data_IF_303751714645
#
_entry.id   IF_303751714645
#
_cell.length_a   1.000
_cell.length_b   1.000
_cell.length_c   1.000
_cell.angle_alpha   90.00
_cell.angle_beta   90.00
_cell.angle_gamma   90.00
#
_symmetry.space_group_name_H-M   'P 1'
#
loop_
_entity.id
_entity.type
_entity.pdbx_description
1 polymer ?
#
# COMPACT_ATOMS: atom_id res chain seq x y z
N UNK A 1 4.08 23.42 -15.54
CA UNK A 1 3.18 22.69 -14.91
C UNK A 1 4.14 22.52 -13.19
N UNK A 2 3.69 22.93 -11.87
CA UNK A 2 4.54 23.22 -11.36
C UNK A 2 3.40 22.59 -9.65
N UNK A 3 3.64 21.45 -9.53
CA UNK A 3 2.63 20.18 -8.20
C UNK A 3 3.41 20.21 -7.12
N UNK A 4 2.64 20.26 -5.80
CA UNK A 4 3.15 19.96 -4.57
C UNK A 4 2.18 18.52 -4.26
N UNK A 5 2.81 17.67 -3.89
CA UNK A 5 2.96 16.44 -2.86
C UNK A 5 2.42 16.72 -1.81
N UNK A 6 1.17 16.92 -1.13
CA UNK A 6 1.60 17.04 0.65
C UNK A 6 0.36 16.18 1.36
N UNK A 7 1.32 16.02 2.44
CA UNK A 7 0.76 15.07 3.63
C UNK A 7 2.09 14.13 4.29
N UNK A 8 1.75 13.22 5.07
CA UNK A 8 2.68 11.89 5.30
C UNK A 8 3.55 12.62 6.19
N UNK A 9 4.82 11.37 6.02
CA UNK A 9 5.90 11.95 6.78
C UNK A 9 7.34 11.45 5.73
N UNK A 10 8.27 11.35 6.46
CA UNK A 10 9.36 11.09 5.61
C UNK A 10 10.75 10.99 6.89
N UNK A 11 11.15 9.65 6.75
CA UNK A 11 11.56 8.74 5.10
C UNK A 11 10.66 7.97 5.32
N UNK A 12 10.31 7.21 4.27
CA UNK A 12 8.97 7.11 3.24
C UNK A 12 9.18 5.06 4.54
N UNK A 13 7.75 5.05 5.24
CA UNK A 13 8.02 3.83 6.20
C UNK A 13 6.75 2.76 5.36
N UNK A 14 5.39 3.37 4.87
CA UNK A 14 4.26 3.06 4.33
C UNK A 14 4.34 3.37 3.11
N UNK A 15 2.98 2.34 2.54
CA UNK A 15 2.49 2.56 0.98
C UNK A 15 2.37 3.97 0.70
N UNK A 16 1.44 4.95 1.71
CA UNK A 16 1.01 5.89 0.95
C UNK A 16 2.21 7.17 0.91
N UNK A 17 3.41 7.01 1.94
CA UNK A 17 4.43 7.63 1.72
C UNK A 17 5.30 7.83 0.43
N UNK A 18 5.01 6.18 0.25
CA UNK A 18 5.70 5.33 -1.20
C UNK A 18 5.19 5.97 -2.13
N UNK A 19 3.83 5.84 -2.41
CA UNK A 19 3.25 6.83 -3.29
C UNK A 19 3.48 7.81 -3.89
N UNK A 20 3.37 9.16 -2.77
CA UNK A 20 3.74 10.47 -2.89
C UNK A 20 5.41 10.50 -3.07
N UNK A 21 6.49 9.80 -2.41
CA UNK A 21 7.53 9.95 -2.83
C UNK A 21 7.99 9.51 -4.52
N UNK A 22 7.18 8.22 -5.02
CA UNK A 22 7.20 7.70 -6.22
C UNK A 22 6.71 8.82 -7.09
N UNK A 23 5.91 9.17 -6.52
CA UNK A 23 4.81 10.64 -7.68
C UNK A 23 5.47 11.87 -8.01
N UNK A 24 6.08 12.44 -7.08
CA UNK A 24 7.20 12.94 -7.04
C UNK A 24 8.40 12.97 -7.75
N UNK A 25 9.12 12.29 -7.53
CA UNK A 25 10.08 11.29 -8.75
C UNK A 25 10.13 11.06 -10.17
N UNK A 26 8.69 10.20 -10.26
CA UNK A 26 8.06 9.88 -11.30
C UNK A 26 8.01 11.33 -12.47
N UNK A 27 7.33 12.30 -11.61
CA UNK A 27 6.89 13.38 -12.42
C UNK A 27 7.93 14.37 -12.58
N UNK A 28 9.16 14.51 -11.90
CA UNK A 28 10.38 15.10 -11.72
C UNK A 28 11.11 14.55 -13.23
N UNK A 29 10.99 13.16 -13.23
CA UNK A 29 11.70 12.63 -14.31
C UNK A 29 11.41 12.37 -16.13
N UNK A 30 9.72 13.14 -15.75
CA UNK A 30 9.40 13.75 -16.71
C UNK A 30 9.25 15.15 -17.15
N UNK A 31 10.34 15.81 -16.41
CA UNK A 31 10.43 16.99 -16.71
C UNK A 31 9.14 18.51 -16.19
N UNK A 32 8.57 17.72 -14.79
CA UNK A 32 7.70 18.43 -14.45
C UNK A 32 8.25 19.12 -13.00
N UNK A 33 8.41 20.01 -12.77
CA UNK A 33 8.30 20.63 -11.39
C UNK A 33 7.64 19.67 -9.91
N UNK A 34 7.72 19.17 -9.49
CA UNK A 34 6.76 18.57 -8.52
C UNK A 34 7.93 18.52 -7.05
N UNK A 35 7.25 18.93 -6.50
CA UNK A 35 7.93 19.21 -4.89
C UNK A 35 7.20 18.03 -4.07
N UNK A 36 7.86 17.68 -2.76
CA UNK A 36 7.00 16.71 -1.48
C UNK A 36 7.13 17.46 -0.35
N UNK A 37 6.00 17.93 0.77
CA UNK A 37 5.81 18.44 1.52
C UNK A 37 5.27 17.43 2.81
N UNK A 38 5.95 17.56 3.65
CA UNK A 38 5.60 16.13 4.77
C UNK A 38 6.42 16.49 6.01
N UNK A 39 5.88 15.92 7.21
CA UNK A 39 6.17 15.96 8.22
C UNK A 39 7.30 15.36 8.32
N UNK A 40 8.71 15.59 9.14
CA UNK A 40 9.83 14.78 9.48
C UNK A 40 9.55 13.64 10.83
N UNK A 41 9.80 12.23 10.46
CA UNK A 41 9.76 11.50 11.81
C UNK A 41 10.73 11.52 12.63
N UNK A 42 11.71 11.76 12.49
CA UNK A 42 12.60 11.85 13.07
C UNK A 42 13.76 12.57 13.51
N UNK A 43 13.17 13.94 13.54
CA UNK A 43 14.43 15.20 13.47
C UNK A 43 14.43 16.74 12.92
N UNK A 44 14.87 17.71 12.74
CA UNK A 44 14.69 18.76 12.35
C UNK A 44 14.05 18.70 11.25
N UNK A 45 13.22 19.37 10.61
CA UNK A 45 12.63 20.06 9.55
C UNK A 45 14.06 19.99 8.06
N UNK A 46 13.64 19.76 7.04
CA UNK A 46 14.88 20.00 5.90
C UNK A 46 14.08 20.11 5.10
N UNK A 47 15.06 20.91 3.85
CA UNK A 47 14.37 21.01 2.57
C UNK A 47 15.83 20.62 1.30
N UNK A 48 15.52 19.88 1.27
CA UNK A 48 16.75 19.12 0.14
C UNK A 48 15.86 19.07 -1.41
N UNK A 49 17.18 19.47 -2.05
CA UNK A 49 16.79 19.29 -3.28
C UNK A 49 17.06 17.79 -4.22
N UNK A 50 16.49 17.09 -4.43
CA UNK A 50 16.95 15.50 -4.90
C UNK A 50 17.11 15.43 -6.21
N UNK A 51 16.47 16.62 -7.42
CA UNK A 51 16.78 16.88 -8.83
C UNK A 51 16.51 18.08 -9.10
N UNK A 52 16.50 18.78 -10.27
CA UNK A 52 16.61 20.29 -11.09
C UNK A 52 14.88 20.32 -10.76
N UNK A 53 14.15 19.40 -10.95
CA UNK A 53 12.32 19.14 -11.00
C UNK A 53 11.69 18.45 -9.70
N UNK A 54 12.62 18.57 -8.74
CA UNK A 54 12.30 18.14 -7.04
C UNK A 54 12.66 18.70 -6.19
N UNK A 55 12.14 18.79 -5.09
CA UNK A 55 12.17 19.64 -3.79
C UNK A 55 11.74 18.26 -2.69
N UNK A 56 12.44 18.06 -1.53
CA UNK A 56 11.64 17.29 -0.37
C UNK A 56 11.69 18.40 0.68
N UNK A 57 10.56 18.69 1.10
CA UNK A 57 10.66 20.00 2.01
C UNK A 57 9.69 19.29 3.46
N UNK A 58 10.72 18.97 4.24
CA UNK A 58 10.59 17.69 5.44
C UNK A 58 9.99 18.90 6.74
N UNK A 59 9.35 18.84 7.61
CA UNK A 59 9.00 19.95 8.68
C UNK A 59 8.78 19.17 10.05
N UNK A 60 9.61 19.34 11.39
CA UNK A 60 9.73 18.92 12.79
C UNK A 60 8.59 18.86 12.80
N UNK A 61 7.95 17.17 13.50
CA UNK A 61 7.08 17.42 14.00
C UNK A 61 7.45 17.07 15.06
N UNK A 62 6.66 17.91 16.42
CA UNK A 62 6.16 17.91 17.80
C UNK A 62 5.57 16.68 18.36
N UNK A 63 4.79 15.83 17.80
CA UNK A 63 4.34 15.27 18.72
C UNK A 63 3.83 14.03 17.21
N UNK A 64 3.71 12.45 17.63
CA UNK A 64 2.72 11.67 17.03
C UNK A 64 1.67 11.46 17.57
N UNK A 65 0.24 11.43 17.34
CA UNK A 65 -0.54 10.90 18.42
C UNK A 65 -1.71 10.11 17.29
N UNK A 66 -1.80 9.01 17.38
CA UNK A 66 -3.32 8.10 16.90
C UNK A 66 -2.72 8.32 14.89
N UNK A 67 -1.70 7.82 14.88
CA UNK A 67 -1.00 7.43 13.34
C UNK A 67 -0.65 9.12 12.53
N UNK A 68 -0.98 10.29 13.25
CA UNK A 68 -0.73 11.88 12.58
C UNK A 68 0.42 12.54 13.10
N UNK A 69 0.78 12.66 12.46
CA UNK A 69 1.94 13.66 12.97
C UNK A 69 1.73 15.06 12.80
N UNK A 70 1.94 16.04 14.11
CA UNK A 70 1.85 17.03 14.49
C UNK A 70 2.74 18.23 14.46
N UNK A 71 2.90 18.64 13.01
CA UNK A 71 4.14 20.30 12.52
C UNK A 71 3.65 20.99 12.20
N UNK A 72 3.60 21.78 13.78
CA UNK A 72 2.76 23.71 13.43
C UNK A 72 2.97 24.15 12.37
N UNK A 73 4.90 24.13 12.27
CA UNK A 73 5.14 24.84 11.01
C UNK A 73 5.09 24.68 9.80
N UNK A 74 4.06 23.19 9.37
CA UNK A 74 3.84 23.33 8.08
C UNK A 74 2.89 23.96 7.57
N UNK A 75 1.56 23.90 8.43
CA UNK A 75 0.70 25.20 7.37
C UNK A 75 1.03 26.23 7.10
N UNK A 76 1.80 27.50 8.05
CA UNK A 76 2.71 28.38 7.94
C UNK A 76 3.49 28.53 6.93
N UNK A 77 4.38 27.61 6.51
CA UNK A 77 4.92 27.36 5.82
C UNK A 77 4.31 27.37 4.33
N UNK A 78 3.07 26.44 4.21
CA UNK A 78 2.70 25.57 2.81
C UNK A 78 2.02 27.25 2.47
N UNK A 79 1.36 28.03 4.01
CA UNK A 79 0.39 29.76 3.53
C UNK A 79 1.94 30.22 2.67
N UNK A 80 3.05 30.31 2.75
CA UNK A 80 4.04 30.99 2.31
C UNK A 80 4.41 30.78 0.84
N UNK A 81 4.16 29.64 0.56
CA UNK A 81 4.35 28.90 -0.63
C UNK A 81 3.35 28.49 -1.84
N UNK A 82 2.35 28.32 -1.21
CA UNK A 82 1.19 27.96 -2.13
C UNK A 82 0.85 27.91 -3.37
N UNK A 83 0.99 29.61 -3.17
CA UNK A 83 1.16 30.66 -4.37
C UNK A 83 1.87 30.20 -5.67
N UNK A 84 2.94 29.26 -5.55
CA UNK A 84 3.97 28.94 -6.28
C UNK A 84 3.54 28.00 -6.98
N UNK A 85 2.41 27.01 -6.74
CA UNK A 85 2.14 25.97 -7.33
C UNK A 85 0.69 26.19 -8.13
N UNK A 86 0.66 25.26 -9.24
CA UNK A 86 -0.76 25.34 -10.15
C UNK A 86 -1.34 24.33 -9.27
N UNK A 87 -0.85 23.20 -8.78
CA UNK A 87 -1.92 21.70 -8.45
C UNK A 87 -0.91 21.59 -6.78
N UNK A 88 -1.71 21.66 -5.93
CA UNK A 88 -1.61 20.66 -4.69
C UNK A 88 -2.49 19.59 -4.68
N UNK A 89 -1.62 18.38 -4.59
CA UNK A 89 -2.08 16.97 -3.92
C UNK A 89 -2.17 16.47 -2.73
N UNK A 90 -2.74 16.20 -2.31
CA UNK A 90 -3.07 16.06 -0.95
C UNK A 90 -3.22 14.70 -0.76
N UNK A 91 -2.55 14.07 0.00
CA UNK A 91 -2.83 12.05 0.57
C UNK A 91 -3.47 12.02 1.57
N UNK A 92 -4.80 11.87 1.25
CA UNK A 92 -5.70 11.11 2.89
C UNK A 92 -5.71 9.46 2.76
N UNK A 93 -5.38 9.49 3.92
CA UNK A 93 -5.71 10.01 5.76
C UNK A 93 -4.57 11.20 5.87
N UNK A 94 -4.66 11.96 5.98
CA UNK A 94 -3.32 13.36 6.40
C UNK A 94 -4.22 14.17 7.56
N UNK A 95 -4.94 14.50 8.57
CA UNK A 95 -5.69 15.44 9.11
C UNK A 95 -4.50 16.48 9.60
N UNK A 96 -3.03 16.30 9.19
CA UNK A 96 -2.54 17.52 8.96
C UNK A 96 -1.87 18.85 7.71
N UNK A 97 -2.03 17.30 6.91
CA UNK A 97 -2.16 18.06 5.37
C UNK A 97 -3.43 19.07 5.12
N UNK A 98 -4.84 18.05 5.66
CA UNK A 98 -6.02 19.02 5.18
C UNK A 98 -6.01 20.35 6.05
N UNK A 99 -5.67 20.26 7.41
CA UNK A 99 -5.37 21.39 7.93
C UNK A 99 -4.43 22.40 7.39
N UNK A 100 -3.07 22.20 7.06
CA UNK A 100 -2.05 22.89 6.25
C UNK A 100 -2.69 23.39 5.06
N UNK A 101 -3.71 22.52 4.16
CA UNK A 101 -3.91 23.07 2.96
C UNK A 101 -5.68 24.33 3.16
N UNK A 102 -6.24 23.70 4.42
CA UNK A 102 -7.42 24.96 4.74
C UNK A 102 -7.09 26.22 5.26
N UNK A 103 -5.85 26.53 6.57
CA UNK A 103 -5.28 27.29 6.58
C UNK A 103 -4.60 28.55 5.71
N UNK A 104 -3.76 27.41 4.53
CA UNK A 104 -2.88 28.02 3.45
C UNK A 104 -3.97 29.15 2.90
N UNK A 105 -5.14 29.00 2.75
CA UNK A 105 -6.11 29.66 1.97
C UNK A 105 -6.38 29.65 0.39
N UNK A 106 -4.95 28.47 0.23
CA UNK A 106 -4.96 28.36 -1.67
C UNK A 106 -6.39 28.35 -2.29
N UNK A 107 -6.12 29.22 -3.49
CA UNK A 107 -7.29 29.59 -4.71
C UNK A 107 -7.08 28.37 -5.74
N UNK A 108 -5.61 27.90 -5.82
CA UNK A 108 -5.20 27.13 -7.20
C UNK A 108 -5.80 25.54 -7.26
N UNK A 109 -5.84 24.86 -7.96
CA UNK A 109 -6.28 23.39 -8.20
C UNK A 109 -5.79 22.62 -7.14
N UNK A 110 -6.47 21.67 -6.57
CA UNK A 110 -6.88 20.47 -5.83
C UNK A 110 -6.77 18.95 -5.90
N UNK A 111 -6.02 18.24 -6.68
CA UNK A 111 -6.26 16.95 -6.22
C UNK A 111 -5.98 15.76 -4.80
N UNK A 112 -7.33 15.36 -4.39
CA UNK A 112 -7.60 14.98 -2.94
C UNK A 112 -7.34 13.20 -3.60
N UNK A 113 -5.96 12.73 -2.97
CA UNK A 113 -5.95 11.28 -3.13
C UNK A 113 -6.42 10.42 -2.12
N UNK A 114 -7.04 9.73 -1.99
CA UNK A 114 -8.03 8.91 -1.06
C UNK A 114 -7.61 7.54 -0.83
N UNK A 115 -6.83 7.27 -0.27
CA UNK A 115 -5.88 5.73 0.21
C UNK A 115 -6.78 5.44 0.78
N UNK A 116 -7.42 5.41 1.91
CA UNK A 116 -8.52 4.30 2.72
C UNK A 116 -9.20 5.98 3.68
N UNK A 117 -10.34 4.60 4.01
CA UNK A 117 -11.35 5.73 5.06
C UNK A 117 -10.80 5.60 6.43
N UNK A 118 -10.90 6.05 7.17
CA UNK A 118 -10.10 6.68 8.83
C UNK A 118 -11.36 5.41 9.69
N UNK A 119 -11.07 4.40 9.79
CA UNK A 119 -11.68 3.23 10.52
C UNK A 119 -11.26 3.01 12.03
N UNK A 120 -10.27 2.93 12.25
CA UNK A 120 -9.77 2.84 13.95
C UNK A 120 -10.20 3.84 14.95
N UNK A 121 -9.94 5.12 14.77
CA UNK A 121 -10.06 6.11 15.15
C UNK A 121 -11.68 7.08 15.50
N UNK A 122 -12.68 6.44 15.70
CA UNK A 122 -13.77 6.76 15.53
C UNK A 122 -14.12 7.92 16.38
N UNK A 123 -13.76 8.40 17.75
CA UNK A 123 -14.05 9.36 18.36
C UNK A 123 -13.02 10.72 17.60
N UNK A 124 -11.93 10.40 17.51
CA UNK A 124 -11.06 11.45 16.48
C UNK A 124 -11.68 11.90 15.39
N UNK A 125 -12.01 10.72 14.74
CA UNK A 125 -12.90 11.21 13.37
C UNK A 125 -13.78 11.85 13.20
N UNK A 126 -14.94 11.94 14.70
CA UNK A 126 -15.87 13.22 14.79
C UNK A 126 -14.96 14.72 14.31
N UNK A 127 -14.28 14.89 15.38
CA UNK A 127 -13.66 15.76 15.25
C UNK A 127 -12.70 16.17 14.02
N UNK A 128 -12.16 15.43 13.22
CA UNK A 128 -11.70 15.58 12.02
C UNK A 128 -13.37 15.74 10.72
N UNK A 129 -14.05 15.24 10.66
CA UNK A 129 -15.41 14.81 10.07
C UNK A 129 -15.78 16.66 9.08
N UNK A 130 -15.83 17.63 10.06
CA UNK A 130 -15.88 19.11 9.19
C UNK A 130 -14.80 19.37 8.44
N UNK A 131 -13.69 19.47 9.03
CA UNK A 131 -11.97 19.40 8.01
C UNK A 131 -12.11 18.32 6.84
N UNK A 132 -12.70 17.25 7.13
CA UNK A 132 -12.40 16.06 6.11
C UNK A 132 -13.62 16.26 5.07
N UNK A 133 -15.13 16.99 5.17
CA UNK A 133 -16.13 16.95 4.26
C UNK A 133 -15.63 18.26 3.62
N UNK A 134 -14.86 19.43 4.09
CA UNK A 134 -14.49 20.50 3.27
C UNK A 134 -13.60 20.14 2.00
N UNK A 135 -12.29 19.74 3.23
CA UNK A 135 -11.42 19.19 1.74
C UNK A 135 -11.97 18.17 1.00
N UNK A 136 -13.04 17.28 1.09
CA UNK A 136 -13.75 16.47 -0.25
C UNK A 136 -14.24 17.54 -1.44
N UNK A 137 -15.15 18.70 -0.49
CA UNK A 137 -15.43 19.37 -1.27
C UNK A 137 -14.66 20.32 -2.37
N UNK A 138 -13.43 20.51 -1.49
CA UNK A 138 -12.77 21.80 -2.11
C UNK A 138 -11.87 21.18 -3.35
N UNK A 139 -11.69 20.05 -3.28
CA UNK A 139 -11.12 19.38 -4.47
C UNK A 139 -11.52 19.07 -5.74
N UNK A 140 -10.72 19.81 -6.75
CA UNK A 140 -11.02 19.80 -7.56
C UNK A 140 -11.29 18.26 -8.40
N UNK A 141 -10.81 17.65 -8.15
CA UNK A 141 -10.72 16.18 -8.48
C UNK A 141 -10.34 15.04 -7.57
N UNK A 142 -10.81 14.21 -7.25
CA UNK A 142 -10.06 13.18 -6.27
C UNK A 142 -9.55 11.64 -7.10
N UNK A 143 -8.58 11.22 -6.84
CA UNK A 143 -8.45 9.83 -6.67
C UNK A 143 -8.54 8.99 -5.77
N UNK A 144 -9.04 7.72 -6.18
CA UNK A 144 -9.35 6.79 -5.63
C UNK A 144 -8.56 5.56 -6.10
N UNK A 145 -8.07 4.49 -5.28
CA UNK A 145 -6.95 3.77 -5.72
C UNK A 145 -6.90 2.09 -6.59
N UNK A 146 -8.80 2.44 -5.91
CA UNK A 146 -9.18 0.63 -6.83
C UNK A 146 -11.05 1.42 -7.23
N UNK A 147 -11.79 0.59 -8.41
CA UNK A 147 -13.16 1.02 -8.51
C UNK A 147 -13.86 0.48 -7.21
N UNK A 148 -13.68 -1.07 -6.88
CA UNK A 148 -14.65 -1.33 -5.65
C UNK A 148 -14.70 -0.64 -4.30
N UNK A 149 -12.88 -0.01 -4.10
CA UNK A 149 -12.86 1.11 -2.62
C UNK A 149 -13.77 2.59 -2.97
N UNK A 150 -13.71 2.92 -4.29
CA UNK A 150 -14.67 4.00 -4.51
C UNK A 150 -16.10 3.97 -4.55
N UNK A 151 -16.25 2.90 -5.15
CA UNK A 151 -18.12 2.69 -5.12
C UNK A 151 -18.85 2.06 -3.42
N UNK A 152 -17.54 1.72 -3.21
CA UNK A 152 -17.91 0.91 -1.47
C UNK A 152 -17.37 2.16 0.10
N UNK A 153 -16.80 3.31 -0.04
CA UNK A 153 -16.41 3.90 0.64
C UNK A 153 -17.62 5.39 0.95
N UNK A 154 -17.90 5.03 1.96
CA UNK A 154 -19.86 6.09 1.93
C UNK A 154 -18.98 7.67 2.03
N UNK A 155 -18.01 8.35 2.28
CA UNK A 155 -17.37 9.39 2.03
C UNK A 155 -17.46 10.22 0.56
N UNK A 156 -16.64 8.52 -0.25
CA UNK A 156 -16.80 9.04 -1.72
C UNK A 156 -18.18 9.12 -2.72
N UNK A 157 -19.35 8.41 -1.60
CA UNK A 157 -20.69 8.33 -2.55
C UNK A 157 -20.93 9.94 -2.83
N UNK A 158 -21.01 11.48 -2.36
CA UNK A 158 -21.65 12.49 -2.81
C UNK A 158 -20.54 12.94 -3.78
N UNK A 159 -19.35 12.64 -4.03
CA UNK A 159 -18.41 13.19 -4.69
C UNK A 159 -17.70 12.63 -6.16
N UNK A 160 -18.99 11.44 -6.33
CA UNK A 160 -17.79 10.39 -7.29
C UNK A 160 -18.08 10.92 -8.66
N UNK A 161 -19.16 11.65 -9.10
CA UNK A 161 -18.98 12.54 -10.11
C UNK A 161 -17.11 13.30 -10.49
N UNK A 162 -16.66 13.82 -9.71
CA UNK A 162 -14.99 14.22 -9.94
C UNK A 162 -13.75 13.12 -9.04
N UNK A 163 -14.35 11.51 -8.90
CA UNK A 163 -13.77 11.02 -8.40
C UNK A 163 -12.80 10.13 -10.05
N UNK A 164 -11.95 9.57 -9.66
CA UNK A 164 -11.11 9.33 -10.81
C UNK A 164 -10.17 7.50 -10.39
N UNK A 165 -10.78 6.60 -11.05
CA UNK A 165 -9.57 5.25 -10.52
C UNK A 165 -8.13 5.59 -11.13
N UNK A 166 -7.53 5.85 -10.37
CA UNK A 166 -5.54 5.80 -10.43
C UNK A 166 -5.20 4.78 -9.45
N UNK A 167 -5.29 3.13 -9.99
CA UNK A 167 -5.08 2.56 -9.28
C UNK A 167 -2.90 2.71 -9.02
N UNK A 168 -2.86 2.11 -7.46
CA UNK A 168 -1.41 2.31 -7.34
C UNK A 168 -0.16 1.54 -8.07
N UNK A 169 0.80 2.20 -8.48
CA UNK A 169 1.75 1.26 -9.31
C UNK A 169 2.78 1.77 -8.59
N UNK A 170 4.11 0.11 -9.04
CA UNK A 170 5.59 0.16 -8.53
C UNK A 170 6.12 -0.11 -9.70
N UNK A 171 7.23 0.02 -9.97
CA UNK A 171 8.35 -0.51 -10.57
C UNK A 171 8.13 -1.63 -10.55
N UNK A 172 8.32 -2.57 -11.71
CA UNK A 172 8.73 -4.00 -11.47
C UNK A 172 9.58 -4.34 -9.88
N UNK A 173 9.42 -5.00 -9.53
CA UNK A 173 10.67 -6.17 -8.68
C UNK A 173 11.69 -6.79 -9.76
N UNK A 174 12.98 -6.37 -9.37
CA UNK A 174 14.14 -7.03 -10.21
C UNK A 174 14.12 -8.56 -9.30
N UNK A 175 14.08 -9.51 -10.31
CA UNK A 175 14.17 -11.14 -9.58
C UNK A 175 15.51 -10.98 -8.76
N UNK A 176 15.53 -11.60 -8.10
CA UNK A 176 16.58 -11.93 -7.36
C UNK A 176 17.05 -13.77 -7.23
N UNK A 177 17.43 -14.18 -8.22
CA UNK A 177 17.79 -15.77 -8.28
C UNK A 177 18.84 -16.42 -7.52
N UNK A 178 20.08 -15.60 -7.35
CA UNK A 178 20.64 -15.93 -6.54
C UNK A 178 20.92 -16.26 -4.92
N UNK A 179 19.46 -15.02 -4.41
CA UNK A 179 18.79 -15.04 -2.93
C UNK A 179 17.86 -16.28 -2.90
N UNK A 180 17.12 -16.53 -4.14
CA UNK A 180 15.96 -16.71 -3.89
C UNK A 180 16.57 -18.51 -3.79
N UNK A 181 17.98 -19.05 -4.31
CA UNK A 181 17.83 -20.39 -4.99
C UNK A 181 18.53 -20.53 -3.44
N UNK A 182 19.54 -19.73 -2.52
CA UNK A 182 19.66 -20.22 -1.10
C UNK A 182 18.96 -20.05 -0.04
N UNK A 183 17.71 -19.24 -0.27
CA UNK A 183 16.47 -19.70 0.60
C UNK A 183 15.28 -21.00 0.39
N UNK A 184 15.60 -21.46 -1.20
CA UNK A 184 14.74 -22.61 -1.56
C UNK A 184 15.54 -24.04 -1.01
N UNK A 185 17.31 -23.85 -1.13
CA UNK A 185 18.11 -24.44 -0.48
C UNK A 185 17.83 -24.84 1.25
N UNK A 186 16.74 -24.42 1.61
CA UNK A 186 16.87 -24.72 3.29
C UNK A 186 15.07 -25.17 3.19
N UNK A 187 14.34 -25.25 1.72
CA UNK A 187 13.42 -26.23 1.86
C UNK A 187 13.43 -26.89 0.79
N UNK A 188 14.29 -28.08 0.60
CA UNK A 188 14.38 -28.64 -0.67
C UNK A 188 12.63 -29.40 -0.76
N UNK A 189 12.07 -29.20 -2.01
CA UNK A 189 11.21 -30.09 -2.91
C UNK A 189 9.65 -29.49 -2.08
N UNK A 190 9.96 -28.51 -1.15
CA UNK A 190 8.88 -27.83 -0.33
C UNK A 190 8.38 -26.62 -1.18
N UNK A 191 6.79 -26.30 -1.46
CA UNK A 191 6.34 -24.95 -2.20
C UNK A 191 6.14 -23.94 -1.06
N UNK A 192 6.88 -22.75 -1.33
CA UNK A 192 6.94 -21.90 -0.31
C UNK A 192 5.62 -21.10 -0.82
N UNK A 193 4.90 -21.09 0.40
CA UNK A 193 3.48 -19.48 0.96
C UNK A 193 4.29 -18.82 1.71
N UNK A 194 4.67 -17.29 0.67
CA UNK A 194 4.90 -16.04 1.41
C UNK A 194 4.10 -15.08 2.01
N UNK A 195 4.65 -14.70 2.61
CA UNK A 195 3.46 -13.32 3.84
C UNK A 195 4.61 -12.69 3.94
N UNK A 196 4.46 -11.57 3.42
CA UNK A 196 5.33 -9.99 3.86
C UNK A 196 4.38 -9.05 4.49
N UNK A 197 4.69 -8.64 6.09
CA UNK A 197 4.25 -7.26 6.34
C UNK A 197 4.62 -6.99 8.08
N UNK A 198 3.54 -5.93 8.56
CA UNK A 198 3.50 -5.89 9.87
C UNK A 198 2.80 -6.78 10.37
N UNK A 199 3.15 -7.43 11.48
CA UNK A 199 2.68 -8.48 12.89
C UNK A 199 1.71 -8.03 13.56
N UNK A 200 0.38 -7.67 12.78
CA UNK A 200 -0.55 -6.56 13.58
C UNK A 200 -2.02 -7.07 13.48
N UNK A 201 -2.61 -6.78 14.53
CA UNK A 201 -4.06 -7.55 13.94
C UNK A 201 -4.88 -7.66 12.93
N UNK A 202 -4.99 -6.17 12.45
CA UNK A 202 -5.56 -6.66 11.15
C UNK A 202 -5.21 -7.28 9.65
N UNK A 203 -3.79 -7.66 10.15
CA UNK A 203 -2.96 -8.79 8.90
C UNK A 203 -3.58 -10.05 8.73
N UNK A 204 -4.27 -10.37 10.15
CA UNK A 204 -4.98 -11.72 10.23
C UNK A 204 -3.51 -12.51 10.01
N UNK A 205 -2.75 -12.73 10.29
CA UNK A 205 -1.13 -13.95 10.16
C UNK A 205 -1.82 -14.61 10.76
N UNK A 206 -2.33 -14.97 12.08
CA UNK A 206 -3.13 -15.98 12.72
C UNK A 206 -3.54 -17.13 11.99
N UNK A 207 -4.41 -16.50 11.17
CA UNK A 207 -5.50 -17.14 10.09
C UNK A 207 -4.25 -18.05 9.18
N UNK A 208 -3.41 -17.56 8.76
CA UNK A 208 -2.55 -18.48 7.27
C UNK A 208 -1.75 -19.53 8.63
N UNK A 209 -1.18 -19.13 9.80
CA UNK A 209 -0.42 -19.93 10.88
C UNK A 209 -1.66 -21.02 10.84
N UNK A 210 -2.96 -20.74 11.31
CA UNK A 210 -4.00 -21.86 11.08
C UNK A 210 -3.90 -22.85 10.17
N UNK A 211 -3.95 -22.26 8.42
CA UNK A 211 -4.11 -22.52 7.52
C UNK A 211 -3.24 -23.86 7.43
N UNK A 212 -2.34 -23.13 7.76
CA UNK A 212 -0.52 -23.97 7.56
C UNK A 212 -0.52 -25.46 8.04
N UNK A 213 -1.66 -25.19 9.58
CA UNK A 213 -2.00 -26.94 9.70
C UNK A 213 -2.18 -28.07 8.69
N UNK A 214 -3.61 -27.62 7.90
CA UNK A 214 -4.31 -28.33 6.46
C UNK A 214 -3.55 -28.16 5.24
N UNK A 215 -1.90 -27.89 5.52
CA UNK A 215 -1.13 -27.97 4.65
C UNK A 215 -0.78 -29.44 4.41
N UNK A 216 -0.56 -30.27 3.20
CA UNK A 216 0.78 -30.91 3.74
C UNK A 216 2.15 -30.38 3.34
N UNK A 217 2.94 -31.65 4.05
CA UNK A 217 4.28 -31.65 4.66
C UNK A 217 4.97 -30.71 3.31
N UNK A 218 4.87 -31.17 2.32
CA UNK A 218 5.88 -30.16 1.23
C UNK A 218 5.34 -29.22 0.88
N UNK A 219 4.75 -28.66 1.59
CA UNK A 219 4.53 -26.51 2.07
C UNK A 219 5.62 -26.19 2.92
N UNK A 220 5.97 -25.07 3.07
CA UNK A 220 6.67 -24.05 4.03
C UNK A 220 5.86 -22.90 4.15
N UNK A 221 5.45 -22.23 4.85
CA UNK A 221 5.01 -20.93 4.92
C UNK A 221 6.50 -20.10 5.90
N UNK A 222 6.82 -18.74 4.71
CA UNK A 222 7.27 -18.02 5.30
C UNK A 222 6.61 -16.95 5.62
N UNK A 223 6.98 -16.24 7.14
CA UNK A 223 6.04 -15.23 7.38
C UNK A 223 7.61 -14.23 7.87
N UNK A 224 7.75 -13.13 6.69
CA UNK A 224 8.25 -12.20 6.70
C UNK A 224 7.65 -10.71 7.67
N UNK A 225 8.57 -10.15 8.25
CA UNK A 225 7.82 -8.98 9.21
C UNK A 225 8.06 -9.09 10.63
N UNK A 226 7.56 -7.74 11.43
CA UNK A 226 7.88 -7.47 12.83
C UNK A 226 6.67 -7.01 13.25
N UNK A 227 6.08 -7.09 14.45
CA UNK A 227 5.17 -6.38 15.70
C UNK A 227 4.62 -6.73 16.29
N UNK A 228 3.64 -6.09 17.12
CA UNK A 228 3.00 -6.70 18.79
C UNK A 228 2.28 -8.40 18.28
N UNK A 229 2.21 -8.65 17.75
CA UNK A 229 2.05 -10.09 17.18
C UNK A 229 2.43 -11.34 17.31
N UNK A 230 4.26 -11.29 17.13
CA UNK A 230 5.07 -11.88 16.88
C UNK A 230 5.24 -12.80 18.18
N UNK A 231 4.81 -12.86 19.32
CA UNK A 231 5.02 -13.86 20.19
C UNK A 231 3.88 -14.84 20.38
N UNK A 232 2.49 -14.02 20.35
CA UNK A 232 1.37 -14.62 20.24
C UNK A 232 1.23 -16.10 18.84
N UNK A 233 2.02 -15.20 17.70
CA UNK A 233 1.96 -16.16 16.91
C UNK A 233 2.87 -17.51 17.24
N UNK A 234 4.17 -17.02 17.01
CA UNK A 234 5.60 -18.25 18.06
C UNK A 234 4.55 -18.77 18.46
N UNK A 235 3.86 -18.38 19.70
CA UNK A 235 3.02 -19.74 20.56
C UNK A 235 2.09 -20.26 19.59
N UNK A 236 1.14 -20.18 18.92
CA UNK A 236 0.64 -20.83 18.22
C UNK A 236 1.45 -21.49 17.19
N UNK A 237 2.03 -20.92 16.58
CA UNK A 237 2.96 -22.18 16.14
C UNK A 237 3.67 -23.03 16.73
N UNK A 238 4.15 -23.34 18.14
CA UNK A 238 4.45 -24.32 18.89
C UNK A 238 3.30 -24.94 19.22
N UNK A 239 2.35 -24.31 20.13
CA UNK A 239 0.91 -24.86 20.39
C UNK A 239 0.53 -26.09 18.84
N UNK A 240 0.14 -25.99 18.25
CA UNK A 240 0.43 -26.60 16.99
C UNK A 240 1.01 -27.43 16.06
N UNK A 241 2.37 -27.23 16.49
CA UNK A 241 3.14 -28.32 16.37
C UNK A 241 3.55 -28.18 14.78
N UNK A 242 3.82 -26.79 14.33
CA UNK A 242 3.84 -26.12 12.96
C UNK A 242 5.64 -25.57 12.93
N UNK A 243 6.42 -25.75 13.90
CA UNK A 243 7.88 -25.36 13.93
C UNK A 243 8.35 -25.57 12.57
N UNK A 244 8.19 -26.86 12.26
CA UNK A 244 8.81 -27.07 10.92
C UNK A 244 8.16 -26.38 9.60
N UNK A 245 6.75 -26.17 9.48
CA UNK A 245 5.82 -25.73 8.44
C UNK A 245 5.65 -24.35 7.95
N UNK A 246 6.29 -23.78 9.65
CA UNK A 246 5.82 -22.02 10.00
C UNK A 246 7.29 -21.37 10.19
N UNK A 247 7.73 -20.52 9.15
CA UNK A 247 8.83 -19.88 9.71
C UNK A 247 8.60 -18.36 9.67
N UNK A 248 9.33 -18.23 10.77
CA UNK A 248 9.12 -16.75 11.05
C UNK A 248 10.34 -16.00 10.79
N UNK A 249 10.45 -14.94 9.62
CA UNK A 249 11.86 -14.55 9.15
C UNK A 249 12.26 -13.79 9.89
N UNK A 250 11.08 -12.65 10.53
CA UNK A 250 11.58 -11.37 11.55
C UNK A 250 11.76 -10.80 10.32
N UNK A 251 12.02 -8.99 10.78
CA UNK A 251 11.99 -7.92 9.41
C UNK A 251 13.30 -8.79 8.51
N UNK A 252 12.47 -8.30 7.28
CA UNK A 252 13.66 -8.54 5.88
C UNK A 252 14.13 -7.34 5.31
N UNK A 253 15.13 -6.85 5.14
CA UNK A 253 15.61 -6.05 4.69
C UNK A 253 15.68 -5.49 3.12
N UNK A 254 14.95 -4.85 2.83
CA UNK A 254 14.62 -4.08 1.91
C UNK A 254 15.22 -4.49 0.15
N UNK A 255 16.31 -4.80 0.57
CA UNK A 255 17.58 -5.32 -0.53
C UNK A 255 17.24 -6.86 -0.56
N UNK A 256 17.03 -7.74 0.54
CA UNK A 256 16.41 -9.33 0.14
C UNK A 256 14.85 -9.41 0.16
N UNK A 257 14.01 -8.19 0.17
CA UNK A 257 12.77 -9.24 -0.48
C UNK A 257 12.53 -9.45 -1.94
N UNK A 258 13.48 -9.07 -2.85
CA UNK A 258 13.45 -9.59 -4.26
C UNK A 258 13.55 -11.01 -4.16
N UNK A 259 14.25 -11.49 -2.66
CA UNK A 259 14.91 -12.79 -2.98
C UNK A 259 13.32 -13.74 -2.34
N UNK A 260 12.75 -13.44 -1.67
CA UNK A 260 11.65 -13.78 -0.89
C UNK A 260 10.74 -13.99 -2.29
N UNK A 261 10.43 -12.96 -2.89
CA UNK A 261 9.54 -13.18 -4.06
C UNK A 261 9.56 -13.94 -5.17
N UNK A 262 11.30 -14.16 -5.30
CA UNK A 262 11.60 -15.02 -6.32
C UNK A 262 11.28 -16.02 -5.83
N UNK A 263 11.98 -16.56 -4.87
CA UNK A 263 11.80 -17.85 -4.35
C UNK A 263 10.18 -18.47 -4.07
N UNK A 264 9.14 -17.78 -3.27
CA UNK A 264 7.92 -17.98 -3.53
C UNK A 264 7.26 -18.67 -4.35
N UNK A 265 6.30 -19.72 -4.24
CA UNK A 265 5.57 -20.38 -5.40
C UNK A 265 4.52 -19.52 -5.15
N UNK A 266 3.82 -18.59 -3.76
CA UNK A 266 2.54 -17.83 -4.01
C UNK A 266 2.67 -16.90 -2.88
N UNK A 267 2.05 -15.68 -2.51
CA UNK A 267 2.07 -14.88 -1.98
C UNK A 267 0.49 -14.97 -0.83
N UNK A 268 0.43 -14.74 0.39
CA UNK A 268 -0.88 -15.02 1.21
C UNK A 268 -0.73 -13.74 1.70
N UNK A 269 -1.83 -13.15 1.39
CA UNK A 269 -2.75 -11.74 2.42
C UNK A 269 -3.63 -12.27 2.53
N UNK A 270 -3.79 -12.52 3.91
CA UNK A 270 -4.70 -13.11 4.45
C UNK A 270 -5.37 -12.19 5.85
N UNK A 271 -5.09 -11.13 5.33
CA UNK A 271 -5.84 -9.09 6.31
C UNK A 271 -7.41 -9.57 6.31
N UNK A 272 -7.83 -8.74 7.75
CA UNK A 272 -9.15 -8.93 8.05
C UNK A 272 -10.07 -7.80 8.22
N UNK A 273 -9.30 -6.74 7.75
CA UNK A 273 -9.85 -5.27 8.47
C UNK A 273 -9.65 -4.31 6.78
N UNK A 274 -10.87 -3.40 6.48
CA UNK A 274 -10.57 -2.14 5.96
C UNK A 274 -9.31 -1.55 5.84
N UNK A 275 -8.80 -1.70 6.88
CA UNK A 275 -7.56 -0.87 7.04
C UNK A 275 -6.55 -1.38 6.38
N UNK A 276 -6.57 -2.71 5.54
CA UNK A 276 -6.07 -3.09 4.38
C UNK A 276 -6.77 -2.86 3.30
N UNK A 277 -6.53 -1.11 2.65
CA UNK A 277 -7.35 -0.49 1.91
C UNK A 277 -6.85 -1.30 0.13
N UNK A 278 -5.41 -1.48 -0.12
CA UNK A 278 -5.18 -1.98 -1.07
C UNK A 278 -4.05 -3.03 -1.09
N UNK A 279 -2.89 -3.02 -0.39
CA UNK A 279 -2.31 -4.30 -0.07
C UNK A 279 -0.98 -4.71 -1.31
N UNK A 280 -0.11 -3.19 -1.12
CA UNK A 280 0.67 -3.56 -2.22
C UNK A 280 1.20 -3.95 -2.33
N UNK A 281 1.59 -5.22 -1.48
CA UNK A 281 2.38 -6.59 -1.45
C UNK A 281 1.85 -7.72 -2.32
N UNK A 282 0.82 -7.32 -2.52
CA UNK A 282 0.84 -8.49 -3.65
C UNK A 282 0.46 -7.84 -5.68
N UNK A 283 0.92 -6.85 -5.72
CA UNK A 283 1.26 -6.08 -7.00
C UNK A 283 2.85 -6.33 -6.96
N UNK A 284 3.27 -6.23 -5.54
CA UNK A 284 4.40 -6.49 -5.64
C UNK A 284 5.15 -7.64 -6.00
N UNK A 285 4.45 -9.44 -5.36
CA UNK A 285 4.28 -10.61 -6.30
C UNK A 285 3.93 -10.31 -7.74
N UNK A 286 3.03 -9.84 -7.88
CA UNK A 286 2.68 -10.03 -9.11
C UNK A 286 3.65 -9.32 -10.34
N UNK A 287 4.69 -8.40 -9.87
CA UNK A 287 5.64 -8.26 -11.07
C UNK A 287 6.15 -9.07 -11.19
N UNK A 288 6.25 -10.39 -10.36
CA UNK A 288 7.04 -11.56 -10.53
C UNK A 288 6.32 -12.23 -11.02
N UNK A 289 5.28 -12.42 -11.74
CA UNK A 289 4.19 -13.49 -12.13
C UNK A 289 3.88 -14.50 -10.83
N UNK A 290 4.06 -13.99 -9.40
CA UNK A 290 3.34 -14.88 -8.67
C UNK A 290 2.22 -15.12 -8.17
N UNK A 291 1.09 -15.70 -8.30
CA UNK A 291 -0.12 -15.50 -7.88
C UNK A 291 -0.27 -15.38 -6.32
N UNK A 292 -1.74 -14.85 -5.78
CA UNK A 292 -1.84 -14.40 -4.58
C UNK A 292 -2.95 -15.50 -4.46
N UNK A 293 -3.07 -15.85 -2.99
CA UNK A 293 -4.49 -15.84 -2.05
C UNK A 293 -4.46 -14.71 -1.40
N UNK A 294 -5.54 -14.16 -1.69
CA UNK A 294 -5.94 -12.97 -0.06
C UNK A 294 -7.47 -13.02 0.05
N UNK A 295 -8.03 -12.48 1.08
CA UNK A 295 -9.33 -12.24 1.55
C UNK A 295 -10.11 -11.25 1.08
N UNK A 296 -11.34 -11.43 0.58
CA UNK A 296 -12.36 -10.17 0.31
C UNK A 296 -13.34 -10.06 1.44
N UNK A 297 -12.34 -8.41 2.05
CA UNK A 297 -12.73 -7.88 2.96
C UNK A 297 -13.37 -6.52 2.40
N UNK A 298 -14.57 -6.52 3.10
CA UNK A 298 -15.73 -5.96 2.88
C UNK A 298 -15.15 -4.18 2.53
N UNK A 299 -15.79 -3.16 2.03
CA UNK A 299 -15.17 -1.95 1.74
C UNK A 299 -13.48 -2.23 1.43
N UNK A 300 -13.14 -3.05 0.81
CA UNK A 300 -11.36 -2.84 0.62
C UNK A 300 -11.67 -3.29 -0.49
N UNK A 301 -10.27 -2.13 -1.31
CA UNK A 301 -9.73 -2.99 -2.46
C UNK A 301 -9.07 -4.23 -2.92
N UNK A 302 -8.56 -4.29 -1.78
CA UNK A 302 -7.91 -5.97 -1.88
C UNK A 302 -8.55 -6.98 -2.62
N UNK A 303 -9.70 -7.36 -2.58
CA UNK A 303 -9.90 -8.35 -3.67
C UNK A 303 -10.45 -7.80 -5.17
N UNK A 304 -9.98 -6.61 -5.31
CA UNK A 304 -10.51 -6.16 -7.06
C UNK A 304 -9.01 -6.47 -7.38
N UNK A 305 -7.90 -5.69 -6.37
CA UNK A 305 -6.54 -5.89 -6.89
C UNK A 305 -5.97 -7.61 -6.71
N UNK A 306 -6.49 -8.18 -6.05
CA UNK A 306 -6.43 -9.62 -6.71
C UNK A 306 -7.23 -10.23 -7.60
N UNK A 307 -7.71 -10.42 -8.60
CA UNK A 307 -8.66 -10.65 -9.85
C UNK A 307 -8.93 -12.44 -9.39
N UNK A 308 -9.95 -12.17 -8.77
CA UNK A 308 -10.68 -13.91 -8.76
C UNK A 308 -10.61 -14.67 -9.70
N UNK A 309 -9.55 -15.71 -9.39
CA UNK A 309 -9.63 -16.88 -11.05
C UNK A 309 -8.94 -16.40 -11.85
N UNK A 310 -8.12 -15.38 -11.93
CA UNK A 310 -7.54 -14.54 -12.98
C UNK A 310 -6.03 -14.52 -12.46
N UNK A 311 -6.01 -13.92 -11.44
CA UNK A 311 -4.28 -13.49 -10.76
C UNK A 311 -3.96 -14.26 -9.38
N UNK A 312 -5.08 -15.13 -9.18
CA UNK A 312 -5.07 -15.78 -8.02
C UNK A 312 -7.08 -15.64 -7.49
N UNK A 313 -6.46 -16.09 -5.95
CA UNK A 313 -8.28 -16.75 -5.55
C UNK A 313 -8.04 -15.45 -4.20
N UNK A 314 -9.22 -15.51 -4.04
CA UNK A 314 -9.77 -14.79 -2.95
C UNK A 314 -11.11 -15.17 -1.94
N UNK A 315 -11.09 -15.27 -0.76
CA UNK A 315 -11.34 -16.32 0.40
C UNK A 315 -12.03 -15.41 1.33
N UNK A 316 -12.86 -15.91 1.93
CA UNK A 316 -13.81 -15.18 2.97
C UNK A 316 -12.95 -15.20 4.25
N UNK A 317 -12.50 -13.91 4.89
CA UNK A 317 -12.12 -13.26 5.49
C UNK A 317 -12.07 -14.17 6.98
N UNK A 318 -11.36 -14.51 8.30
CA UNK A 318 -10.80 -15.27 9.00
C UNK A 318 -11.29 -16.65 8.66
N UNK A 319 -11.38 -17.52 7.46
CA UNK A 319 -11.54 -18.93 7.07
C UNK A 319 -9.97 -19.58 6.39
N UNK A 320 -9.77 -19.98 7.84
CA UNK A 320 -7.86 -20.68 7.89
C UNK A 320 -7.97 -21.74 6.75
N UNK A 321 -9.23 -22.45 6.29
CA UNK A 321 -9.38 -23.71 5.69
C UNK A 321 -9.72 -23.06 4.28
N UNK A 322 -10.24 -21.89 3.89
CA UNK A 322 -10.66 -21.20 2.79
C UNK A 322 -9.38 -21.34 2.68
N UNK A 323 -8.44 -20.65 2.82
CA UNK A 323 -7.01 -19.67 2.63
C UNK A 323 -6.02 -21.40 2.30
N UNK A 324 -5.99 -22.47 3.22
CA UNK A 324 -5.39 -23.80 2.85
C UNK A 324 -6.33 -24.31 1.91
N UNK A 325 -7.22 -24.88 1.31
CA UNK A 325 -7.76 -24.94 0.14
C UNK A 325 -7.64 -24.21 -1.15
N UNK A 326 -7.30 -22.48 -1.04
CA UNK A 326 -6.59 -21.79 -2.07
C UNK A 326 -5.84 -21.99 -2.35
N UNK A 327 -4.33 -22.24 -1.39
CA UNK A 327 -3.44 -22.03 -1.39
C UNK A 327 -3.13 -23.73 -2.33
N UNK A 328 -3.95 -24.49 -1.88
CA UNK A 328 -3.90 -26.65 -2.50
C UNK A 328 -4.08 -25.97 -4.14
N UNK A 329 -5.14 -25.62 -4.03
CA UNK A 329 -5.95 -25.00 -5.81
C UNK A 329 -5.30 -24.46 -6.58
N UNK A 330 -4.40 -23.62 -5.98
CA UNK A 330 -3.17 -23.07 -7.16
C UNK A 330 -1.71 -23.66 -7.39
N UNK A 331 -1.59 -24.44 -6.08
CA UNK A 331 -0.30 -25.04 -6.59
C UNK A 331 -0.14 -26.55 -6.43
N UNK A 332 -1.06 -26.84 -6.75
CA UNK A 332 -0.83 -28.59 -6.73
C UNK A 332 -1.51 -29.24 -8.43
N UNK A 333 -1.98 -28.67 -9.02
CA UNK A 333 -1.80 -28.58 -10.51
C UNK A 333 -1.02 -27.82 -11.60
N UNK A 334 0.33 -28.11 -11.97
CA UNK A 334 0.90 -26.99 -12.87
C UNK A 334 0.43 -26.53 -13.77
N UNK A 335 -0.96 -26.82 -14.16
CA UNK A 335 -1.87 -26.28 -15.36
C UNK A 335 -2.33 -24.95 -14.80
N UNK A 336 -3.06 -25.37 -14.13
CA UNK A 336 -3.62 -24.30 -13.15
C UNK A 336 -2.69 -23.16 -12.48
N UNK A 337 -1.53 -23.35 -12.06
CA UNK A 337 -0.40 -22.89 -11.32
C UNK A 337 0.09 -21.63 -12.32
N UNK A 338 0.36 -22.17 -13.70
CA UNK A 338 1.38 -21.58 -14.90
C UNK A 338 -0.23 -20.33 -15.26
N UNK A 339 -1.05 -20.85 -15.50
CA UNK A 339 -2.32 -20.21 -15.74
C UNK A 339 -2.47 -18.63 -14.53
N UNK A 340 -2.44 -19.07 -13.46
CA UNK A 340 -2.51 -17.83 -12.34
C UNK A 340 -1.04 -17.31 -12.17
N UNK A 341 0.18 -17.66 -12.52
CA UNK A 341 1.18 -17.11 -12.81
C UNK A 341 1.17 -16.43 -13.86
N UNK A 342 0.72 -16.59 -15.23
CA UNK A 342 0.55 -15.38 -16.68
C UNK A 342 -0.32 -14.50 -16.03
N UNK A 343 -1.38 -14.89 -15.63
CA UNK A 343 -2.62 -13.94 -15.06
C UNK A 343 -2.06 -12.63 -14.10
N UNK A 344 -1.74 -13.48 -13.20
CA UNK A 344 -0.99 -12.60 -11.88
C UNK A 344 0.16 -11.40 -12.64
N UNK A 345 0.57 -11.80 -13.90
CA UNK A 345 2.09 -10.50 -14.56
C UNK A 345 1.34 -10.14 -15.49
N UNK A 346 0.17 -10.57 -16.35
CA UNK A 346 -0.65 -9.70 -16.83
C UNK A 346 -1.47 -8.58 -16.44
N UNK A 347 -2.14 -9.30 -15.27
CA UNK A 347 -2.43 -8.23 -14.14
C UNK A 347 -1.65 -7.03 -13.86
N UNK A 348 -0.71 -7.05 -13.46
CA UNK A 348 0.80 -6.44 -12.92
C UNK A 348 0.80 -5.22 -14.28
N UNK A 349 0.95 -6.21 -15.40
CA UNK A 349 1.82 -5.08 -16.50
C UNK A 349 0.65 -3.94 -16.96
N UNK A 350 -0.89 -4.61 -17.09
CA UNK A 350 -1.90 -3.65 -16.96
C UNK A 350 -1.84 -2.71 -16.88
N UNK A 351 -2.31 -2.90 -15.48
CA UNK A 351 -2.52 -2.07 -13.94
C UNK A 351 -2.00 -1.13 -13.12
N UNK A 352 -0.53 -2.12 -12.97
CA UNK A 352 0.14 -1.82 -11.71
C UNK A 352 1.68 -1.24 -12.33
N UNK A 353 1.70 -0.68 -13.11
CA UNK A 353 3.10 0.04 -13.63
C UNK A 353 3.13 0.92 -12.49
N UNK A 354 4.11 1.62 -12.24
CA UNK A 354 4.75 2.98 -12.10
C UNK A 354 3.86 3.98 -12.96
N UNK A 355 5.09 3.96 -14.28
CA UNK A 355 4.84 4.71 -14.89
C UNK A 355 2.89 4.98 -15.50
N UNK A 356 1.65 3.73 -14.89
CA UNK A 356 1.14 4.22 -15.73
C UNK A 356 0.23 4.99 -14.50
N UNK A 357 0.73 4.81 -13.23
CA UNK A 357 -0.21 5.17 -12.27
C UNK A 357 0.51 7.13 -12.52
N UNK A 358 1.69 7.44 -12.71
CA UNK A 358 2.13 8.91 -12.84
C UNK A 358 1.26 8.99 -14.13
N UNK A 359 1.17 8.49 -14.66
CA UNK A 359 0.46 8.97 -16.18
C UNK A 359 -0.83 9.59 -15.86
N UNK A 360 -1.59 8.01 -15.28
CA UNK A 360 -3.10 9.01 -14.80
C UNK A 360 -2.98 9.84 -14.15
N UNK A 361 -2.86 10.37 -13.30
CA UNK A 361 -2.14 11.67 -11.96
C UNK A 361 -1.79 12.51 -12.96
N UNK A 362 -0.83 12.37 -14.17
CA UNK A 362 -0.40 13.93 -14.71
C UNK A 362 -1.75 14.26 -15.86
N UNK A 363 -2.41 13.19 -16.10
CA UNK A 363 -3.50 13.66 -17.15
C UNK A 363 -4.54 14.28 -16.26
N UNK A 364 -4.76 13.72 -14.92
CA UNK A 364 -5.66 14.30 -14.35
C UNK A 364 -5.45 15.81 -14.23
N UNK A 365 -3.80 16.11 -13.53
CA UNK A 365 -3.63 17.52 -14.09
C UNK A 365 -3.39 18.29 -14.93
N UNK A 366 -3.47 18.10 -16.12
CA UNK A 366 -3.47 18.53 -17.38
C UNK A 366 -4.90 19.03 -17.88
N UNK A 367 -5.97 18.07 -17.41
CA UNK A 367 -6.67 18.40 -17.12
C UNK A 367 -7.53 19.72 -17.23
N UNK A 368 -7.23 19.74 -15.23
CA UNK A 368 -7.60 21.08 -14.62
C UNK A 368 -7.11 21.84 -14.85
N UNK A 369 -6.07 22.24 -15.35
CA UNK A 369 -4.94 23.15 -16.00
C UNK A 369 -5.65 23.98 -17.50
N UNK A 370 -6.59 23.17 -17.88
CA UNK A 370 -7.11 23.85 -19.54
C UNK A 370 -8.16 24.55 -18.79
#
# INVERSE_FOLDING_TARGET
MKVLQLGKFYPVRGGVEKVMYDLMTGLASRGIDCDMMCAESSGRGNKNRLSPHSRLLTYRTWVKAAATTISPSMPVSLRKIAGNYDIIHVHHPDPMAALALFVSGYKGKVVLHWHADIVKQKKLLRFYLPLQSWLLKRADAIVGTTEDYIKQSPYLEQVRHKTVCVPIGISPITPDEAGAAKIRAQYPGKKIVFFLGRLIAYKGVEHLVAAAAQLPDNYVVLIGGEGALEEVLKQQITKLGLGEKVKMCGRIPDADVPAYYTACDLLCLPSVMQTEAFGIVQIEAMSLGKPVVATRIPGSGTAWVNAHKESGLNVKVRDSEALARAIKEITEDPVKYAGYCAGAKNRFNRLFKLDSMITGCENIYRSLLK
#
